data_IF_114363010005
#
_entry.id   IF_114363010005
#
_cell.length_a   1.000
_cell.length_b   1.000
_cell.length_c   1.000
_cell.angle_alpha   90.00
_cell.angle_beta   90.00
_cell.angle_gamma   90.00
#
_symmetry.space_group_name_H-M   'P 1'
#
loop_
_entity.id
_entity.type
_entity.pdbx_description
1 polymer ?
#
# COMPACT_ATOMS: atom_id res chain seq x y z
N UNK A 1 6.93 24.56 18.22
CA UNK A 1 7.19 24.57 16.99
C UNK A 1 5.88 24.30 16.14
N UNK A 2 5.43 25.05 15.18
CA UNK A 2 4.22 25.42 14.94
C UNK A 2 4.35 24.20 13.54
N UNK A 3 3.29 23.71 13.48
CA UNK A 3 3.97 22.42 12.50
C UNK A 3 3.37 22.91 10.69
N UNK A 4 4.43 22.26 10.44
CA UNK A 4 4.27 22.59 8.87
C UNK A 4 3.44 22.70 7.91
N UNK A 5 1.93 21.97 8.75
CA UNK A 5 0.53 21.09 8.21
C UNK A 5 -0.22 23.04 8.74
N UNK A 6 0.26 23.58 9.68
CA UNK A 6 -0.84 24.47 10.11
C UNK A 6 -0.21 25.68 9.32
N UNK A 7 0.92 26.00 8.65
CA UNK A 7 1.51 27.16 7.96
C UNK A 7 1.57 27.29 6.64
N UNK A 8 1.19 25.71 5.71
CA UNK A 8 1.00 25.87 4.42
C UNK A 8 0.42 24.66 4.07
N UNK A 9 -0.48 24.81 4.39
CA UNK A 9 -1.95 23.60 4.07
C UNK A 9 -2.61 23.55 2.49
N UNK A 10 -2.62 24.71 2.14
CA UNK A 10 -3.37 24.43 0.85
C UNK A 10 -1.99 24.15 -0.39
N UNK A 11 -0.27 24.44 -0.22
CA UNK A 11 0.53 23.60 -0.72
C UNK A 11 0.71 22.33 -0.43
N UNK A 12 0.60 22.21 0.59
CA UNK A 12 0.94 20.38 0.91
C UNK A 12 -0.22 19.81 0.28
N UNK A 13 -1.67 20.01 0.30
CA UNK A 13 -2.45 19.36 -0.67
C UNK A 13 -2.48 19.23 -2.06
N UNK A 14 -1.49 20.15 -2.62
CA UNK A 14 -1.29 19.96 -3.74
C UNK A 14 -0.15 18.87 -4.37
N UNK A 15 0.83 18.71 -2.80
CA UNK A 15 2.14 17.57 -2.89
C UNK A 15 1.54 16.51 -2.32
N UNK A 16 0.60 16.47 -1.53
CA UNK A 16 -0.24 15.51 -1.04
C UNK A 16 -0.73 14.23 -1.90
N UNK A 17 -1.54 14.99 -3.36
CA UNK A 17 -1.95 14.39 -4.01
C UNK A 17 -1.07 13.99 -5.35
N UNK A 18 -0.11 14.85 -5.49
CA UNK A 18 1.19 14.43 -6.36
C UNK A 18 1.67 13.02 -5.85
N UNK A 19 2.21 12.84 -4.42
CA UNK A 19 2.55 11.79 -4.01
C UNK A 19 1.24 10.82 -3.81
N UNK A 20 0.01 11.16 -3.44
CA UNK A 20 -1.00 9.71 -3.90
C UNK A 20 -1.13 9.49 -5.13
N UNK A 21 -0.75 9.94 -5.96
CA UNK A 21 -1.07 9.16 -7.65
C UNK A 21 0.34 9.18 -7.95
N UNK A 22 1.69 9.40 -6.95
CA UNK A 22 2.91 8.62 -7.77
C UNK A 22 2.44 7.14 -7.12
N UNK A 23 2.45 6.87 -5.77
CA UNK A 23 2.33 6.03 -4.95
C UNK A 23 1.01 4.65 -5.07
N UNK A 24 0.50 4.87 -5.85
CA UNK A 24 -1.04 4.74 -6.61
C UNK A 24 -0.59 3.77 -7.55
N UNK A 25 0.94 3.99 -8.44
CA UNK A 25 0.98 3.35 -9.41
C UNK A 25 2.32 1.95 -8.99
N UNK A 26 2.18 2.20 -7.77
CA UNK A 26 3.19 0.82 -6.96
C UNK A 26 2.16 0.12 -5.91
N UNK A 27 0.94 0.62 -5.62
CA UNK A 27 -0.36 0.10 -4.46
C UNK A 27 -0.93 -0.95 -5.77
N UNK A 28 -1.29 -2.15 -4.75
CA UNK A 28 -2.32 -2.70 -5.57
C UNK A 28 -3.51 -3.48 -4.30
N UNK A 29 -4.34 -4.00 -4.92
CA UNK A 29 -5.62 -4.35 -3.92
C UNK A 29 -5.49 -5.91 -4.07
N UNK A 30 -6.03 -6.53 -3.06
CA UNK A 30 -5.75 -8.02 -3.23
C UNK A 30 -7.06 -8.79 -2.72
N UNK A 31 -7.77 -9.24 -3.58
CA UNK A 31 -9.32 -9.36 -4.00
C UNK A 31 -9.72 -11.29 -3.48
N UNK A 32 -10.11 -11.51 -2.77
CA UNK A 32 -10.81 -12.72 -3.05
C UNK A 32 -12.12 -12.91 -3.76
N UNK A 33 -12.12 -13.88 -4.36
CA UNK A 33 -12.86 -14.14 -5.28
C UNK A 33 -14.10 -15.27 -4.39
N UNK A 34 -15.40 -15.22 -3.81
CA UNK A 34 -16.06 -16.12 -3.83
C UNK A 34 -17.36 -16.84 -4.36
N UNK A 35 -16.67 -18.12 -5.10
CA UNK A 35 -17.02 -18.77 -5.68
C UNK A 35 -18.87 -19.75 -5.64
N UNK A 36 -18.97 -19.25 -4.36
CA UNK A 36 -20.07 -19.98 -3.77
C UNK A 36 -21.35 -19.02 -4.00
N UNK A 37 -21.06 -17.39 -4.08
CA UNK A 37 -22.21 -16.60 -3.80
C UNK A 37 -21.96 -15.69 -5.01
N UNK A 38 -22.11 -15.81 -6.04
CA UNK A 38 -22.43 -15.14 -7.52
C UNK A 38 -21.10 -14.66 -7.81
N UNK A 39 -19.89 -15.56 -7.55
CA UNK A 39 -18.84 -14.90 -7.80
C UNK A 39 -18.80 -13.10 -6.85
N UNK A 40 -19.35 -13.46 -5.68
CA UNK A 40 -18.75 -12.02 -5.11
C UNK A 40 -17.25 -12.00 -4.80
N UNK A 41 -16.88 -10.42 -4.89
CA UNK A 41 -15.68 -10.26 -4.53
C UNK A 41 -15.65 -9.20 -3.24
N UNK A 42 -14.11 -9.72 -2.12
CA UNK A 42 -13.69 -9.11 -1.16
C UNK A 42 -12.57 -8.59 -0.89
N UNK A 43 -12.09 -7.27 -0.61
CA UNK A 43 -10.89 -6.88 -0.54
C UNK A 43 -10.87 -7.52 0.77
N UNK A 44 -9.02 -8.40 0.47
CA UNK A 44 -8.31 -9.34 1.76
C UNK A 44 -7.05 -8.12 2.10
N UNK A 45 -6.86 -7.14 1.57
CA UNK A 45 -5.60 -6.51 2.14
C UNK A 45 -5.36 -6.06 0.66
N UNK A 46 -4.62 -5.10 0.93
CA UNK A 46 -2.95 -4.49 0.11
C UNK A 46 -1.93 -5.27 -0.32
N UNK A 47 -1.08 -3.98 -0.81
CA UNK A 47 0.44 -4.80 -1.75
C UNK A 47 0.92 -3.57 -2.00
N UNK A 48 2.08 -3.68 -2.37
CA UNK A 48 3.21 -3.02 -2.96
C UNK A 48 3.84 -3.74 -4.28
N UNK A 49 3.62 -3.28 -5.15
CA UNK A 49 4.39 -3.97 -6.53
C UNK A 49 5.79 -3.30 -6.04
N UNK A 50 7.17 -4.65 -6.44
CA UNK A 50 8.13 -4.49 -5.91
C UNK A 50 9.47 -5.36 -7.28
N UNK A 51 10.19 -4.85 -7.06
CA UNK A 51 11.12 -5.04 -7.83
C UNK A 51 12.32 -5.92 -6.90
N UNK A 52 12.98 -7.19 -7.28
CA UNK A 52 14.12 -7.62 -6.24
C UNK A 52 14.91 -8.40 -7.47
N UNK A 53 15.90 -8.07 -7.92
CA UNK A 53 16.70 -8.27 -8.63
C UNK A 53 15.64 -8.19 -10.11
N UNK A 54 15.98 -10.02 -10.38
CA UNK A 54 15.49 -10.16 -11.40
C UNK A 54 13.50 -10.29 -11.02
N UNK A 55 13.17 -10.54 -10.01
CA UNK A 55 11.66 -10.93 -9.36
C UNK A 55 10.89 -9.69 -9.40
N UNK A 56 9.87 -10.10 -9.94
CA UNK A 56 8.55 -9.05 -9.53
C UNK A 56 7.41 -9.58 -9.07
N UNK A 57 6.76 -9.15 -7.95
CA UNK A 57 6.03 -9.03 -7.26
C UNK A 57 5.39 -8.52 -6.58
N UNK A 58 4.65 -8.50 -5.27
CA UNK A 58 3.75 -7.92 -4.40
C UNK A 58 4.11 -8.82 -3.51
N UNK A 59 4.81 -7.03 -2.50
CA UNK A 59 5.11 -7.27 -0.74
C UNK A 59 3.64 -6.85 -0.30
N UNK A 60 3.28 -7.86 0.78
CA UNK A 60 2.64 -7.79 1.40
C UNK A 60 2.38 -8.06 3.01
N UNK A 61 1.46 -8.32 3.68
CA UNK A 61 1.31 -9.04 4.89
C UNK A 61 0.64 -10.29 5.08
N UNK A 62 1.82 -10.94 5.65
CA UNK A 62 1.39 -12.79 5.19
C UNK A 62 -0.03 -13.21 5.85
N UNK A 63 -0.52 -12.80 6.56
CA UNK A 63 -2.16 -13.03 6.70
C UNK A 63 -2.97 -13.10 5.37
N UNK A 64 -2.44 -11.85 4.90
CA UNK A 64 -3.13 -11.63 3.80
C UNK A 64 -3.12 -13.18 2.63
N UNK A 65 -1.88 -13.33 2.54
CA UNK A 65 -1.17 -14.16 1.84
C UNK A 65 -1.80 -15.73 2.38
N UNK A 66 -2.00 -15.92 3.41
CA UNK A 66 -2.84 -16.74 4.26
C UNK A 66 -4.54 -17.21 3.68
N UNK A 67 -4.96 -15.80 3.85
CA UNK A 67 -6.29 -15.68 3.44
C UNK A 67 -6.77 -16.32 2.19
N UNK A 68 -5.96 -15.63 1.13
CA UNK A 68 -5.65 -16.03 -0.42
C UNK A 68 -5.22 -17.59 -0.66
N UNK A 69 -4.30 -18.15 -0.44
CA UNK A 69 -3.56 -19.05 -0.31
C UNK A 69 -4.22 -20.39 -1.24
N UNK A 70 -5.00 -20.22 -0.41
CA UNK A 70 -6.60 -21.74 -0.81
C UNK A 70 -7.34 -21.59 -2.10
N UNK A 71 -7.54 -20.18 -2.09
CA UNK A 71 -8.23 -20.20 -3.20
C UNK A 71 -7.47 -20.43 -4.74
N UNK A 72 -8.97 -20.93 -5.67
CA UNK A 72 -8.87 -21.57 -6.54
C UNK A 72 -8.35 -20.13 -7.67
N UNK A 73 -8.88 -19.16 -7.53
CA UNK A 73 -8.28 -17.65 -8.35
C UNK A 73 -8.32 -16.05 -7.22
N UNK A 74 -7.27 -15.69 -8.24
CA UNK A 74 -7.00 -14.55 -7.00
C UNK A 74 -6.88 -12.64 -7.78
N UNK A 75 -8.46 -11.88 -7.52
CA UNK A 75 -8.05 -10.49 -8.08
C UNK A 75 -7.03 -9.91 -7.61
N UNK A 76 -6.77 -8.79 -8.44
CA UNK A 76 -5.72 -7.63 -8.18
C UNK A 76 -6.83 -6.46 -8.78
N UNK A 77 -6.41 -5.33 -8.40
CA UNK A 77 -7.05 -3.91 -8.55
C UNK A 77 -5.44 -3.20 -9.23
N UNK A 78 -5.61 -3.69 -10.65
CA UNK A 78 -4.63 -2.89 -11.36
C UNK A 78 -4.88 -1.68 -11.93
N UNK A 79 -6.27 -1.27 -12.21
CA UNK A 79 -6.68 0.23 -12.80
C UNK A 79 -7.52 0.65 -12.29
N UNK A 80 -7.48 2.38 -12.81
CA UNK A 80 -8.87 3.22 -11.96
C UNK A 80 -9.95 2.64 -12.36
N UNK A 81 -10.40 2.27 -13.55
CA UNK A 81 -11.34 1.88 -14.30
C UNK A 81 -12.06 0.78 -13.99
N UNK A 82 -13.48 0.43 -14.47
CA UNK A 82 -13.61 -0.99 -13.99
C UNK A 82 -13.20 -1.75 -15.03
N UNK A 83 -12.55 -2.88 -14.46
CA UNK A 83 -11.74 -4.24 -14.73
C UNK A 83 -11.99 -5.52 -13.80
N UNK A 84 -11.30 -6.30 -14.67
CA UNK A 84 -11.47 -8.07 -14.18
C UNK A 84 -10.11 -8.25 -14.47
N UNK A 85 -9.00 -8.52 -13.63
CA UNK A 85 -7.92 -9.17 -13.09
C UNK A 85 -7.72 -9.65 -12.46
N UNK A 86 -7.84 -11.15 -12.47
CA UNK A 86 -7.81 -12.32 -12.02
C UNK A 86 -6.54 -13.38 -12.57
N UNK A 87 -5.71 -14.34 -11.64
CA UNK A 87 -4.64 -15.14 -11.90
C UNK A 87 -5.10 -16.15 -11.29
N UNK A 88 -5.09 -17.59 -11.91
CA UNK A 88 -4.75 -18.64 -11.08
C UNK A 88 -4.00 -18.93 -10.59
N UNK A 89 -4.53 -19.41 -9.03
CA UNK A 89 -3.35 -19.11 -8.09
C UNK A 89 -2.26 -20.54 -7.71
N UNK A 90 -2.38 -21.40 -8.92
CA UNK A 90 -1.92 -22.25 -9.12
C UNK A 90 -0.31 -21.59 -10.23
N UNK A 91 -0.76 -20.52 -10.38
CA UNK A 91 0.36 -19.56 -11.17
C UNK A 91 1.29 -18.70 -10.53
N UNK A 92 0.98 -18.66 -9.31
CA UNK A 92 1.86 -17.70 -8.22
C UNK A 92 2.35 -18.33 -6.83
N UNK A 93 3.14 -18.03 -7.04
CA UNK A 93 4.36 -18.41 -6.14
C UNK A 93 4.10 -17.35 -4.69
N UNK A 94 3.88 -17.95 -3.72
CA UNK A 94 3.40 -17.26 -2.41
C UNK A 94 4.96 -17.85 -1.51
N UNK A 95 5.00 -16.76 -0.71
CA UNK A 95 6.61 -16.68 0.17
C UNK A 95 6.17 -16.06 1.58
N UNK A 96 5.79 -16.71 2.43
CA UNK A 96 5.79 -16.27 3.76
C UNK A 96 7.77 -15.88 4.32
N UNK A 97 7.72 -14.83 4.55
CA UNK A 97 8.71 -14.10 5.30
C UNK A 97 8.88 -14.44 6.31
N UNK A 98 8.09 -13.66 6.93
CA UNK A 98 8.62 -13.75 8.71
C UNK A 98 6.75 -13.40 9.42
N UNK A 99 5.68 -14.03 10.36
CA UNK A 99 4.78 -13.98 10.86
C UNK A 99 5.24 -13.27 11.92
N UNK A 100 6.69 -13.19 12.69
CA UNK A 100 6.54 -12.86 13.87
C UNK A 100 6.01 -13.79 14.96
N UNK A 101 6.15 -14.25 16.37
CA UNK A 101 5.55 -15.10 17.13
C UNK A 101 4.17 -14.67 17.84
N UNK A 102 4.17 -13.45 17.74
CA UNK A 102 2.84 -12.58 18.20
C UNK A 102 1.75 -12.31 17.03
N UNK A 103 1.11 -12.50 16.50
CA UNK A 103 0.14 -12.02 15.45
C UNK A 103 -0.17 -10.17 15.77
N UNK A 104 -0.58 -10.08 16.81
CA UNK A 104 -0.68 -8.26 17.69
C UNK A 104 1.06 -7.72 17.31
N UNK A 105 2.05 -8.32 16.76
CA UNK A 105 3.47 -7.93 16.93
C UNK A 105 3.89 -7.94 15.65
N UNK A 106 3.75 -8.18 14.59
CA UNK A 106 4.40 -8.89 13.11
C UNK A 106 5.29 -9.53 13.79
N UNK A 107 6.59 -8.98 12.15
CA UNK A 107 6.36 -8.46 11.47
C UNK A 107 5.07 -8.24 10.17
N UNK A 108 4.65 -9.64 10.25
CA UNK A 108 3.85 -10.02 9.33
C UNK A 108 3.87 -9.93 7.80
N UNK A 109 5.02 -10.23 7.36
CA UNK A 109 5.75 -10.15 6.49
C UNK A 109 5.03 -11.14 5.47
N UNK A 110 4.77 -10.84 4.01
CA UNK A 110 5.01 -12.05 2.95
C UNK A 110 5.28 -11.37 1.23
N UNK A 111 5.53 -11.94 0.55
CA UNK A 111 5.71 -11.95 -0.59
C UNK A 111 4.92 -12.90 -1.80
N UNK A 112 4.27 -12.19 -2.75
CA UNK A 112 3.75 -12.83 -4.26
C UNK A 112 4.38 -12.71 -4.89
N UNK A 113 5.09 -13.71 -5.50
CA UNK A 113 5.94 -13.92 -6.97
C UNK A 113 4.93 -13.68 -7.77
N UNK A 114 4.64 -12.89 -9.09
CA UNK A 114 3.85 -12.71 -10.15
C UNK A 114 4.32 -13.79 -11.13
N UNK A 115 3.21 -14.25 -11.91
CA UNK A 115 3.40 -15.05 -13.00
C UNK A 115 4.33 -14.58 -14.13
N UNK A 116 5.90 -14.38 -14.80
CA UNK A 116 6.50 -13.96 -16.08
C UNK A 116 5.37 -13.24 -16.87
N UNK A 117 4.66 -14.45 -17.66
CA UNK A 117 3.68 -13.85 -18.63
C UNK A 117 2.51 -12.74 -18.52
N UNK A 118 2.15 -12.15 -16.85
CA UNK A 118 1.53 -11.62 -16.47
C UNK A 118 2.10 -9.89 -16.02
N UNK A 119 3.19 -10.06 -16.01
CA UNK A 119 4.46 -8.72 -15.68
C UNK A 119 4.14 -7.58 -16.77
N UNK A 120 3.64 -7.88 -18.15
CA UNK A 120 3.87 -7.08 -19.17
C UNK A 120 2.36 -6.47 -19.33
N UNK A 121 1.21 -7.20 -18.75
CA UNK A 121 0.22 -6.58 -18.27
C UNK A 121 -0.25 -5.50 -16.93
N UNK A 122 0.54 -6.10 -16.10
CA UNK A 122 0.50 -5.01 -15.28
C UNK A 122 1.58 -4.01 -15.57
N UNK A 123 2.83 -3.89 -15.76
CA UNK A 123 3.58 -2.94 -15.91
C UNK A 123 3.28 -1.81 -17.27
N UNK A 124 1.89 -2.30 -18.29
CA UNK A 124 1.51 -1.46 -19.21
C UNK A 124 0.32 -0.39 -18.09
N UNK A 125 0.29 -0.67 -16.97
CA UNK A 125 -0.77 0.14 -15.90
C UNK A 125 -0.09 0.93 -14.56
N UNK A 126 1.10 -0.09 -14.08
CA UNK A 126 1.48 0.00 -13.11
C UNK A 126 3.31 -0.04 -13.10
N UNK A 127 3.93 0.09 -11.73
CA UNK A 127 5.59 0.28 -12.11
C UNK A 127 5.43 -0.75 -10.76
N UNK A 128 6.51 -1.18 -11.06
CA UNK A 128 7.27 -2.03 -9.79
C UNK A 128 8.46 -1.05 -9.02
N UNK A 129 8.36 -0.72 -7.92
CA UNK A 129 9.50 -0.35 -7.05
C UNK A 129 10.71 -0.97 -6.79
N UNK A 130 11.41 -0.69 -7.59
CA UNK A 130 13.22 -1.14 -7.10
C UNK A 130 13.98 -1.40 -5.87
N UNK A 131 13.23 -2.35 -5.33
CA UNK A 131 13.97 -2.62 -3.56
C UNK A 131 15.76 -2.74 -3.68
N UNK A 132 16.21 -3.37 -4.68
CA UNK A 132 17.16 -3.57 -4.85
C UNK A 132 18.50 -2.10 -5.02
N UNK A 133 17.64 -1.55 -5.71
CA UNK A 133 18.38 -0.10 -6.03
C UNK A 133 18.15 0.41 -5.10
N UNK A 134 17.25 0.26 -4.08
CA UNK A 134 17.21 1.64 -3.18
C UNK A 134 17.26 0.57 -1.76
N UNK A 135 17.35 -0.04 -1.57
CA UNK A 135 18.18 -0.88 -0.58
C UNK A 135 19.02 0.09 0.70
N UNK A 136 19.72 0.82 -0.11
CA UNK A 136 21.00 1.16 0.51
C UNK A 136 20.36 2.74 0.92
N UNK A 137 19.54 3.51 0.17
CA UNK A 137 19.16 4.58 0.78
C UNK A 137 18.02 4.02 1.34
N UNK A 138 17.07 3.46 1.55
CA UNK A 138 16.22 2.98 2.80
C UNK A 138 17.08 2.55 4.02
N UNK A 139 18.11 2.07 4.00
CA UNK A 139 19.05 1.76 5.25
C UNK A 139 20.11 3.15 5.84
N UNK A 140 20.17 3.91 4.99
CA UNK A 140 20.81 5.14 5.22
C UNK A 140 20.16 6.60 5.16
N UNK A 141 19.22 6.48 4.94
CA UNK A 141 18.01 7.80 5.08
C UNK A 141 17.53 7.66 6.75
N UNK A 142 18.24 8.64 7.40
CA UNK A 142 17.74 8.40 8.82
C UNK A 142 16.70 9.71 9.26
N UNK A 143 15.49 9.70 9.85
CA UNK A 143 14.50 10.19 10.06
C UNK A 143 14.45 11.88 10.25
N UNK A 144 15.92 12.22 10.89
CA UNK A 144 15.72 13.30 11.99
C UNK A 144 16.32 14.61 11.06
N UNK A 145 16.71 14.79 10.14
CA UNK A 145 17.34 15.55 9.27
C UNK A 145 16.80 16.92 8.44
N UNK A 146 15.79 16.30 7.71
CA UNK A 146 15.56 16.35 6.53
C UNK A 146 13.66 17.14 7.23
N UNK A 147 12.99 17.57 6.03
CA UNK A 147 11.64 18.24 5.76
C UNK A 147 11.01 16.80 5.52
N UNK A 148 9.93 15.87 5.76
CA UNK A 148 9.90 15.19 5.73
C UNK A 148 8.78 14.65 5.81
N UNK A 149 7.98 13.12 5.55
CA UNK A 149 6.60 13.64 5.19
C UNK A 149 6.53 11.36 5.32
N UNK A 150 5.55 11.10 6.21
CA UNK A 150 5.61 9.40 6.16
C UNK A 150 3.97 9.37 5.48
N UNK A 151 3.96 8.14 4.81
CA UNK A 151 2.72 8.24 3.99
C UNK A 151 2.24 6.17 4.21
N UNK A 152 0.79 6.11 4.47
CA UNK A 152 0.58 4.78 4.65
C UNK A 152 0.08 4.52 3.31
N UNK A 153 0.22 3.57 2.44
CA UNK A 153 -0.76 3.38 0.78
C UNK A 153 -1.36 2.57 1.34
N UNK A 154 -2.71 2.19 0.70
CA UNK A 154 -3.55 1.29 1.39
C UNK A 154 -5.27 1.23 0.24
N UNK A 155 -5.76 0.13 0.71
CA UNK A 155 -7.38 -0.11 0.04
C UNK A 155 -8.14 -0.10 1.70
N UNK A 156 -9.23 0.76 2.16
CA UNK A 156 -9.60 0.76 3.10
C UNK A 156 -10.61 -0.19 2.99
N UNK A 157 -11.40 -1.32 3.31
CA UNK A 157 -12.30 -2.15 2.81
C UNK A 157 -13.87 -1.19 3.32
N UNK A 158 -13.68 -0.42 4.62
CA UNK A 158 -14.84 0.22 4.57
C UNK A 158 -14.79 1.10 3.63
N UNK A 159 -14.36 1.57 3.14
CA UNK A 159 -14.60 2.38 1.82
C UNK A 159 -14.92 1.52 0.23
N UNK A 160 -14.80 0.78 0.33
CA UNK A 160 -15.81 -0.63 -0.70
C UNK A 160 -16.89 -0.39 -0.71
N UNK A 161 -17.77 0.33 -2.00
CA UNK A 161 -19.04 0.49 -2.42
C UNK A 161 -19.45 -0.18 -3.36
N UNK A 162 -20.79 -0.62 -2.80
CA UNK A 162 -21.29 -1.13 -4.53
C UNK A 162 -21.42 -0.37 -5.72
N UNK A 163 -20.83 -1.32 -6.38
CA UNK A 163 -21.72 0.37 -7.92
C UNK A 163 -22.59 -0.21 -8.80
N UNK A 164 -23.45 0.64 -9.49
CA UNK A 164 -24.39 -0.17 -10.79
C UNK A 164 -23.88 -0.82 -11.73
N UNK A 165 -24.24 -2.27 -11.59
CA UNK A 165 -23.74 -2.78 -12.78
C UNK A 165 -23.59 -2.26 -14.81
N UNK A 166 -22.55 -2.46 -15.07
CA UNK A 166 -22.70 -2.38 -16.62
C UNK A 166 -22.45 -2.76 -17.31
N UNK A 167 -22.79 -2.84 -18.72
CA UNK A 167 -23.26 -4.15 -19.81
C UNK A 167 -22.44 -4.85 -20.18
N UNK A 168 -21.33 -4.75 -19.31
CA UNK A 168 -19.59 -5.65 -19.50
C UNK A 168 -19.80 -6.70 -18.22
N UNK A 169 -20.30 -5.91 -17.28
CA UNK A 169 -19.94 -6.51 -15.65
C UNK A 169 -21.52 -6.76 -15.17
N UNK A 170 -21.89 -7.80 -14.09
CA UNK A 170 -22.72 -8.37 -13.94
C UNK A 170 -22.76 -7.42 -12.41
N UNK A 171 -21.85 -7.46 -12.17
CA UNK A 171 -21.48 -7.06 -10.55
C UNK A 171 -20.08 -6.01 -10.25
N UNK A 172 -20.41 -5.04 -10.12
CA UNK A 172 -19.62 -3.77 -9.41
C UNK A 172 -19.21 -3.01 -8.28
N UNK A 173 -17.89 -3.61 -7.68
CA UNK A 173 -17.55 -2.21 -6.41
C UNK A 173 -16.19 -1.31 -6.59
N UNK A 174 -16.60 -0.61 -6.23
CA UNK A 174 -15.43 0.57 -5.95
C UNK A 174 -15.01 0.64 -5.45
N UNK A 175 -13.37 0.53 -5.20
CA UNK A 175 -13.02 0.58 -3.70
C UNK A 175 -11.49 1.21 -3.98
N UNK A 176 -11.44 2.21 -2.62
CA UNK A 176 -11.17 3.30 -2.83
C UNK A 176 -9.27 3.31 -2.21
N UNK A 177 -8.62 3.55 -3.26
CA UNK A 177 -7.25 3.89 -2.37
C UNK A 177 -6.77 5.28 -1.52
N UNK A 178 -6.05 4.76 -0.41
CA UNK A 178 -5.68 6.07 0.08
C UNK A 178 -4.60 5.85 0.41
N UNK A 179 -3.97 7.57 0.89
CA UNK A 179 -2.75 7.55 1.42
C UNK A 179 -2.81 8.29 2.66
N UNK A 180 -2.85 7.86 3.71
CA UNK A 180 -2.54 7.98 4.95
C UNK A 180 -1.40 9.11 5.41
N UNK A 181 -1.25 10.22 5.76
CA UNK A 181 -0.03 11.29 5.85
C UNK A 181 0.07 11.27 7.52
N UNK A 182 1.13 11.46 7.60
CA UNK A 182 1.44 12.16 9.17
C UNK A 182 3.36 12.47 9.15
N UNK A 183 3.30 13.61 9.97
CA UNK A 183 4.32 14.17 9.66
C UNK A 183 5.44 13.62 10.97
N UNK A 184 4.84 12.74 12.00
CA UNK A 184 5.21 12.56 12.94
C UNK A 184 5.22 10.95 13.42
N UNK A 185 6.42 10.20 13.10
CA UNK A 185 6.65 8.66 13.08
C UNK A 185 7.36 8.09 14.18
N UNK A 186 7.09 7.30 15.05
CA UNK A 186 7.60 6.94 16.20
C UNK A 186 8.48 5.76 15.56
N UNK A 187 9.65 5.93 15.66
CA UNK A 187 10.79 4.17 15.52
C UNK A 187 10.59 3.72 16.93
N UNK A 188 10.84 2.47 17.19
CA UNK A 188 11.00 1.27 18.31
C UNK A 188 11.56 0.12 17.81
N UNK A 189 12.38 -0.47 18.65
CA UNK A 189 12.66 -1.88 18.18
C UNK A 189 11.83 -2.76 19.09
N UNK A 190 11.54 -3.80 18.92
CA UNK A 190 10.68 -4.88 19.58
C UNK A 190 11.28 -6.28 18.73
N UNK A 191 12.55 -6.89 20.23
CA UNK A 191 13.16 -7.94 19.73
C UNK A 191 14.07 -7.66 18.51
N UNK A 192 14.40 -8.77 16.97
CA UNK A 192 14.52 -8.81 16.13
C UNK A 192 14.09 -7.59 15.09
N UNK A 193 13.08 -6.87 15.20
CA UNK A 193 12.21 -5.91 14.14
C UNK A 193 12.62 -4.87 14.30
N UNK A 194 12.64 -3.72 13.58
CA UNK A 194 12.15 -2.41 13.76
C UNK A 194 10.76 -2.07 13.27
N UNK A 195 10.10 -1.10 14.42
CA UNK A 195 9.02 -0.59 13.63
C UNK A 195 8.49 0.79 13.80
N UNK A 196 7.57 1.21 12.70
CA UNK A 196 7.23 2.56 12.74
C UNK A 196 5.91 2.42 13.18
N UNK A 197 5.53 3.51 14.29
CA UNK A 197 4.58 3.60 14.65
C UNK A 197 3.78 5.08 14.26
N UNK A 198 2.57 4.97 13.66
CA UNK A 198 2.36 6.23 12.76
C UNK A 198 0.96 6.45 13.57
N UNK A 199 0.77 8.24 14.01
CA UNK A 199 -0.77 8.53 13.69
C UNK A 199 -1.18 8.99 12.44
N UNK A 200 -2.31 8.67 12.18
CA UNK A 200 -3.07 9.47 11.09
C UNK A 200 -3.60 10.51 11.77
N UNK A 201 -2.71 11.64 11.38
CA UNK A 201 -3.59 12.93 11.68
C UNK A 201 -5.05 13.00 10.85
N UNK A 202 -5.54 13.19 11.63
CA UNK A 202 -7.03 13.49 10.90
C UNK A 202 -7.01 15.20 10.44
N UNK A 203 -7.53 15.58 9.15
CA UNK A 203 -8.05 16.96 8.75
C UNK A 203 -9.32 17.19 8.53
N UNK A 204 -10.35 17.86 8.69
CA UNK A 204 -11.94 17.93 8.44
C UNK A 204 -12.02 18.04 7.16
N UNK A 205 -11.24 17.95 6.18
CA UNK A 205 -11.54 17.80 4.80
C UNK A 205 -11.20 16.25 4.06
N UNK A 206 -10.90 15.51 5.29
CA UNK A 206 -10.70 14.10 4.87
C UNK A 206 -11.32 13.48 5.17
N UNK A 207 -12.33 12.24 4.31
CA UNK A 207 -13.01 11.12 4.69
C UNK A 207 -11.99 10.13 6.07
N UNK A 208 -12.07 9.72 6.72
CA UNK A 208 -11.36 8.82 7.63
C UNK A 208 -12.01 7.70 8.00
N UNK A 209 -11.40 6.17 7.29
CA UNK A 209 -12.14 5.14 8.08
C UNK A 209 -11.91 4.58 9.24
N UNK A 210 -13.26 4.76 9.37
CA UNK A 210 -13.50 3.77 10.99
C UNK A 210 -12.66 2.90 11.50
N UNK A 211 -12.38 1.93 10.69
CA UNK A 211 -11.43 0.67 10.55
C UNK A 211 -10.52 0.24 9.08
N UNK A 212 -9.20 0.53 9.88
CA UNK A 212 -8.34 0.46 8.35
C UNK A 212 -7.91 -0.60 8.05
N UNK A 213 -8.68 -1.98 7.81
CA UNK A 213 -9.67 -3.17 7.80
C UNK A 213 -8.86 -2.99 6.07
N UNK A 214 -8.32 -4.24 4.86
CA UNK A 214 -8.20 -3.75 4.27
C UNK A 214 -6.48 -2.97 3.82
N UNK A 215 -6.18 -2.15 4.77
CA UNK A 215 -4.85 -1.74 4.54
C UNK A 215 -3.46 -2.43 4.82
N UNK A 216 -3.81 -3.51 5.32
CA UNK A 216 -2.69 -4.67 5.94
C UNK A 216 -2.06 -5.12 4.52
N UNK A 217 -1.28 -4.98 4.22
CA UNK A 217 0.01 -5.35 3.37
C UNK A 217 0.35 -4.17 2.44
N UNK A 218 -0.20 -3.43 2.54
CA UNK A 218 0.02 -1.65 2.09
C UNK A 218 1.58 -1.54 2.20
N UNK A 219 1.92 -0.40 1.38
CA UNK A 219 3.47 0.32 1.87
C UNK A 219 3.02 0.93 2.78
N UNK A 220 4.87 1.44 3.48
CA UNK A 220 4.90 2.38 4.42
C UNK A 220 6.24 3.37 3.75
N UNK A 221 5.45 4.46 3.54
CA UNK A 221 6.30 5.36 2.49
C UNK A 221 7.17 6.58 2.96
N UNK A 222 8.32 6.70 3.25
CA UNK A 222 8.81 8.09 3.90
C UNK A 222 9.51 8.85 2.33
N UNK A 223 8.65 9.88 2.58
CA UNK A 223 8.96 11.34 1.60
C UNK A 223 9.41 12.19 2.02
N UNK A 224 10.64 12.26 1.13
CA UNK A 224 12.02 13.43 1.51
C UNK A 224 11.33 14.49 0.74
N UNK A 225 10.71 15.25 1.11
CA UNK A 225 10.29 17.08 0.88
C UNK A 225 11.73 17.41 0.15
N UNK A 226 11.43 18.44 -1.35
CA UNK A 226 12.28 19.50 -1.26
C UNK A 226 11.51 21.09 -1.19
N UNK A 227 12.30 21.93 -0.55
CA UNK A 227 12.04 23.23 -0.71
C UNK A 227 12.43 23.80 -2.25
N UNK A 228 11.67 23.94 -3.20
CA UNK A 228 11.73 24.81 -4.66
C UNK A 228 12.18 26.26 -3.99
N UNK A 229 12.68 26.74 -4.48
CA UNK A 229 12.89 28.37 -4.16
C UNK A 229 12.34 29.20 -3.21
N UNK A 230 12.09 28.80 -2.30
CA UNK A 230 11.03 29.27 -0.96
C UNK A 230 9.35 29.25 -1.34
N UNK A 231 9.19 28.45 -2.17
CA UNK A 231 7.48 28.77 -2.91
C UNK A 231 6.97 28.15 -3.06
N UNK A 232 7.36 26.46 -3.25
CA UNK A 232 6.78 25.42 -3.72
C UNK A 232 7.37 24.10 -3.08
N UNK A 233 6.33 23.61 -1.92
CA UNK A 233 7.24 22.48 -1.35
C UNK A 233 7.06 21.45 -2.78
N UNK A 234 7.82 20.13 -2.65
CA UNK A 234 7.71 19.21 -3.76
C UNK A 234 8.45 18.04 -3.01
N UNK A 235 8.12 16.60 -3.66
CA UNK A 235 8.23 15.14 -3.26
C UNK A 235 9.65 15.15 -3.83
N UNK A 236 11.01 15.28 -3.38
CA UNK A 236 11.96 14.76 -4.31
C UNK A 236 12.34 13.66 -4.06
N UNK A 237 11.88 12.80 -3.06
CA UNK A 237 11.88 11.21 -3.25
C UNK A 237 10.96 9.92 -2.42
N UNK A 238 10.72 9.34 -2.97
CA UNK A 238 9.67 8.52 -2.32
C UNK A 238 10.57 6.80 -1.92
N UNK A 239 10.44 6.34 -0.49
CA UNK A 239 11.67 5.52 0.24
C UNK A 239 10.23 4.43 0.81
N UNK A 240 10.02 3.54 0.06
CA UNK A 240 9.40 1.96 0.63
C UNK A 240 10.34 2.00 2.14
N UNK A 241 9.68 2.09 2.93
CA UNK A 241 10.42 1.91 4.59
C UNK A 241 9.51 0.87 5.16
N UNK A 242 8.56 -0.14 4.78
CA UNK A 242 7.75 -1.05 6.01
C UNK A 242 6.71 -1.49 4.55
N UNK A 243 5.94 -2.25 5.55
CA UNK A 243 4.72 -2.67 4.94
C UNK A 243 3.60 -2.37 6.38
N UNK A 244 2.49 -1.74 6.04
CA UNK A 244 1.79 -1.49 7.30
C UNK A 244 0.87 -3.31 7.27
N UNK A 245 1.03 -3.50 8.52
CA UNK A 245 -0.07 -4.30 9.31
C UNK A 245 -0.67 -3.64 10.51
N UNK A 246 -1.84 -4.04 11.28
CA UNK A 246 -2.59 -3.80 11.97
C UNK A 246 -2.13 -4.48 13.08
N UNK A 247 -1.83 -3.79 14.29
CA UNK A 247 -1.79 -3.96 15.46
C UNK A 247 -3.61 -4.02 16.09
N UNK A 248 -4.06 -5.68 16.38
CA UNK A 248 -5.34 -5.65 17.10
C UNK A 248 -4.94 -5.01 18.41
N UNK A 249 -5.39 -3.04 19.00
CA UNK A 249 -5.20 -2.97 19.92
C UNK A 249 -6.77 -3.14 20.68
#
# INVERSE_FOLDING_TARGET
MNSLFEEKINELVGVMNEINNHLLNYTIGIIKIDNNNDNDIALIGSGTLVEIGNIKGILTAQHVIEAISHQKEIGFIIKKHPHRYILPSNTIDFFEIDRGKQESKGPDLGFIKLPQNNIGAITAVKSFYNISVNRDKALKTHPEKQKELWCMSGFPDEFTKNGIPSQKFSSLKGITHVCGFSETVRNYVDGEYDYFKLTAQYHELTQTPESFGGVSGGGLWHIILRDEDNKQIAAKDHILSGVNFMKLI
#
